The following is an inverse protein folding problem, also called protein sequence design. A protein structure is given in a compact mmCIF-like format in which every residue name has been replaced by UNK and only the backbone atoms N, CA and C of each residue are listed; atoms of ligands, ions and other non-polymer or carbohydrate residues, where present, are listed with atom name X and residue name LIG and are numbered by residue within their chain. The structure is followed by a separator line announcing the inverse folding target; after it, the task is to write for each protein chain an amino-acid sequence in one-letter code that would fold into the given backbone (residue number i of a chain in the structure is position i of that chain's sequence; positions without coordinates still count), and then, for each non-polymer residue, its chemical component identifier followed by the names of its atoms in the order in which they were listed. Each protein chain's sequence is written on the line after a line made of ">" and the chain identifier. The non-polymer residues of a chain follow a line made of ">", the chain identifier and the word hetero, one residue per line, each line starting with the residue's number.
data_IF_073368652140
#
_entry.id   IF_073368652140
#
_cell.length_a   1.000
_cell.length_b   1.000
_cell.length_c   1.000
_cell.angle_alpha   90.00
_cell.angle_beta   90.00
_cell.angle_gamma   90.00
#
_symmetry.space_group_name_H-M   'P 1'
#
loop_
_entity.id
_entity.type
_entity.pdbx_description
1 polymer ?
#
# COMPACT_ATOMS: atom_id res chain seq x y z
N UNK A 1 -71.21 25.88 -3.42
CA UNK A 1 -70.54 27.57 -2.87
C UNK A 1 -70.29 27.10 -1.64
N UNK A 2 -69.24 26.97 -1.33
CA UNK A 2 -67.66 26.26 -1.55
C UNK A 2 -66.10 26.59 -0.37
N UNK A 3 -65.28 25.71 -0.98
CA UNK A 3 -64.01 25.77 -0.69
C UNK A 3 -63.94 25.37 1.19
N UNK A 4 -62.84 24.72 1.60
CA UNK A 4 -61.30 24.70 0.97
C UNK A 4 -60.49 25.86 1.91
N UNK A 5 -59.63 25.10 2.94
CA UNK A 5 -58.22 25.86 3.24
C UNK A 5 -58.28 25.48 4.75
N UNK A 6 -57.40 24.40 5.30
CA UNK A 6 -56.05 24.62 5.29
C UNK A 6 -55.19 25.75 6.51
N UNK A 7 -54.96 24.62 7.38
CA UNK A 7 -53.76 25.01 7.92
C UNK A 7 -53.18 24.35 9.27
N UNK A 8 -52.09 23.47 8.58
CA UNK A 8 -50.65 23.31 8.90
C UNK A 8 -50.11 24.03 10.46
N UNK A 9 -49.24 22.70 10.83
CA UNK A 9 -48.00 23.30 11.30
C UNK A 9 -47.53 21.80 12.44
N UNK A 10 -46.19 21.57 12.47
CA UNK A 10 -45.13 21.02 12.72
C UNK A 10 -45.58 19.93 13.70
N UNK A 11 -44.56 18.77 13.18
CA UNK A 11 -43.02 18.06 13.74
C UNK A 11 -43.13 17.77 15.26
N UNK A 12 -43.32 16.67 15.81
CA UNK A 12 -41.89 16.09 16.38
C UNK A 12 -42.21 14.62 16.64
N UNK A 13 -41.79 13.87 15.90
CA UNK A 13 -41.46 12.71 15.82
C UNK A 13 -40.40 12.64 16.30
N UNK A 14 -40.31 11.90 17.87
CA UNK A 14 -39.32 11.34 18.45
C UNK A 14 -38.61 10.37 17.96
N UNK A 15 -37.35 10.40 16.98
CA UNK A 15 -36.98 9.22 16.79
C UNK A 15 -36.35 8.40 17.96
N UNK A 16 -36.14 7.65 18.42
CA UNK A 16 -35.92 6.95 19.42
C UNK A 16 -34.75 6.50 18.79
N UNK A 17 -33.61 7.45 18.88
CA UNK A 17 -32.04 7.13 18.82
C UNK A 17 -31.94 6.03 18.98
N UNK A 18 -31.52 5.23 18.11
CA UNK A 18 -31.25 3.26 18.53
C UNK A 18 -29.94 3.64 18.59
N UNK A 19 -29.72 3.75 20.17
CA UNK A 19 -28.24 3.24 20.21
C UNK A 19 -27.85 2.39 19.53
N UNK A 20 -27.28 1.93 18.74
CA UNK A 20 -26.65 1.57 18.07
C UNK A 20 -25.02 1.04 18.53
N UNK A 21 -24.90 0.26 19.55
CA UNK A 21 -23.77 0.35 20.38
C UNK A 21 -22.57 0.23 19.23
N UNK A 22 -21.71 1.95 19.02
CA UNK A 22 -20.59 2.00 18.27
C UNK A 22 -19.54 0.41 18.90
N UNK A 23 -19.84 -0.25 17.59
CA UNK A 23 -18.34 -0.80 18.30
C UNK A 23 -16.99 -0.32 17.48
N UNK A 24 -16.26 -0.10 18.67
CA UNK A 24 -15.33 0.25 18.18
C UNK A 24 -14.48 -0.73 17.36
N UNK A 25 -14.43 -0.67 16.27
CA UNK A 25 -13.42 -1.11 15.13
C UNK A 25 -11.90 -0.73 16.26
N UNK A 26 -11.50 -1.35 16.26
CA UNK A 26 -10.09 -0.76 15.69
C UNK A 26 -9.61 -0.13 14.25
N UNK A 27 -10.52 0.69 14.15
CA UNK A 27 -9.98 1.73 13.44
C UNK A 27 -8.78 2.52 13.78
N UNK A 28 -7.96 2.37 12.96
CA UNK A 28 -6.58 3.16 13.33
C UNK A 28 -7.24 4.56 13.70
N UNK A 29 -7.05 5.30 14.61
CA UNK A 29 -7.56 6.17 15.17
C UNK A 29 -7.25 7.51 13.56
N UNK A 30 -8.40 8.18 13.06
CA UNK A 30 -8.40 8.78 11.75
C UNK A 30 -6.62 9.77 11.69
N UNK A 31 -6.35 9.23 10.79
CA UNK A 31 -5.11 9.75 10.57
C UNK A 31 -4.62 10.94 10.45
N UNK A 32 -5.04 12.03 11.92
CA UNK A 32 -4.47 13.26 11.95
C UNK A 32 -3.56 13.60 11.79
N UNK A 33 -2.18 12.79 11.54
CA UNK A 33 -1.07 12.98 11.00
C UNK A 33 -0.67 12.52 10.05
N UNK A 34 -1.45 11.85 8.93
CA UNK A 34 -1.26 11.24 7.97
C UNK A 34 -1.20 12.91 7.05
N UNK A 35 0.83 13.10 6.98
CA UNK A 35 0.77 14.06 5.99
C UNK A 35 0.55 13.61 4.82
N UNK A 36 -0.38 14.01 3.67
CA UNK A 36 -0.56 13.55 2.88
C UNK A 36 1.09 13.13 2.14
N UNK A 37 1.15 11.94 1.90
CA UNK A 37 2.30 11.30 1.38
C UNK A 37 3.50 12.30 0.58
N UNK A 38 4.34 13.45 1.29
CA UNK A 38 4.62 14.09 0.35
C UNK A 38 5.60 14.02 -0.64
N UNK A 39 4.81 13.91 -2.23
CA UNK A 39 5.78 14.02 -3.50
C UNK A 39 6.68 15.23 -3.69
N UNK A 40 7.86 14.34 -3.62
CA UNK A 40 8.45 15.14 -3.39
C UNK A 40 8.88 16.41 -4.65
N UNK A 41 9.20 17.62 -4.25
CA UNK A 41 9.37 18.77 -5.19
C UNK A 41 9.39 18.72 -6.79
N UNK A 42 10.52 17.85 -6.61
CA UNK A 42 11.31 17.02 -7.76
C UNK A 42 10.87 15.88 -8.62
N UNK A 43 9.28 15.41 -8.03
CA UNK A 43 9.17 14.09 -9.40
C UNK A 43 9.07 14.93 -10.68
N UNK A 44 10.17 14.89 -10.94
CA UNK A 44 10.41 14.17 -12.70
C UNK A 44 9.31 13.28 -12.95
N UNK A 45 8.71 13.60 -13.81
CA UNK A 45 7.30 12.80 -14.65
C UNK A 45 8.15 11.91 -15.31
N UNK A 46 8.06 11.03 -14.10
CA UNK A 46 8.86 9.24 -14.47
C UNK A 46 8.09 8.88 -15.69
N UNK A 47 7.70 8.80 -16.40
CA UNK A 47 6.45 8.06 -17.40
C UNK A 47 7.69 6.49 -17.55
N UNK A 48 6.41 5.61 -17.33
CA UNK A 48 6.51 4.22 -17.41
C UNK A 48 5.57 4.12 -18.12
N UNK A 49 4.95 2.95 -18.67
CA UNK A 49 4.11 2.49 -19.45
C UNK A 49 4.01 1.26 -19.73
N UNK A 50 3.83 0.51 -18.32
CA UNK A 50 3.65 -1.26 -18.34
C UNK A 50 2.41 -1.54 -19.04
N UNK A 51 1.72 -1.19 -19.30
CA UNK A 51 0.81 -1.78 -20.37
C UNK A 51 0.99 -1.56 -21.94
N UNK A 52 1.68 -1.42 -22.03
CA UNK A 52 2.12 -1.24 -23.46
C UNK A 52 3.36 -1.86 -23.45
N UNK A 53 4.45 -1.56 -22.50
CA UNK A 53 5.73 -1.87 -22.56
C UNK A 53 5.54 -3.27 -22.46
N UNK A 54 6.04 -4.13 -23.73
CA UNK A 54 6.00 -5.58 -23.58
C UNK A 54 6.86 -6.34 -22.81
N UNK A 55 7.99 -5.92 -22.63
CA UNK A 55 8.94 -6.05 -21.98
C UNK A 55 9.41 -6.25 -20.27
N UNK A 56 8.16 -5.50 -19.90
CA UNK A 56 8.09 -5.16 -18.36
C UNK A 56 7.83 -6.54 -17.73
N UNK A 57 7.27 -7.42 -18.45
CA UNK A 57 7.55 -8.72 -17.61
C UNK A 57 8.13 -10.01 -17.49
N UNK A 58 9.31 -9.63 -18.36
CA UNK A 58 10.44 -10.88 -18.92
C UNK A 58 10.81 -10.78 -17.71
N UNK A 59 11.55 -11.84 -17.15
CA UNK A 59 12.16 -11.79 -15.82
C UNK A 59 13.99 -11.75 -16.10
N UNK A 60 14.22 -11.77 -18.05
CA UNK A 60 15.40 -11.69 -18.15
C UNK A 60 15.94 -10.25 -18.18
N UNK A 61 14.89 -9.17 -18.81
CA UNK A 61 15.03 -7.64 -18.57
C UNK A 61 15.54 -7.30 -16.79
N UNK A 62 14.51 -7.88 -16.27
CA UNK A 62 14.36 -7.43 -14.24
C UNK A 62 15.46 -7.71 -14.46
N UNK A 63 16.18 -9.18 -14.36
CA UNK A 63 17.65 -9.31 -13.57
C UNK A 63 18.81 -8.30 -14.11
N UNK A 64 18.89 -8.10 -15.72
CA UNK A 64 19.62 -7.20 -15.83
C UNK A 64 19.66 -5.54 -15.77
N UNK A 65 18.47 -5.27 -15.35
CA UNK A 65 17.86 -3.78 -14.67
C UNK A 65 18.95 -3.81 -13.52
N UNK A 66 17.69 -4.91 -12.48
CA UNK A 66 18.72 -5.48 -11.01
C UNK A 66 20.18 -5.20 -10.67
N UNK A 67 20.87 -6.05 -11.86
CA UNK A 67 22.04 -5.56 -11.90
C UNK A 67 23.06 -4.30 -12.47
N UNK A 68 22.19 -3.57 -13.08
CA UNK A 68 22.58 -2.27 -13.42
C UNK A 68 22.40 -1.25 -12.28
N UNK A 69 21.01 -1.64 -11.71
CA UNK A 69 20.84 -1.24 -10.23
C UNK A 69 21.90 -1.29 -9.45
N UNK A 70 22.18 -2.58 -9.22
CA UNK A 70 23.53 -2.93 -8.07
C UNK A 70 24.52 -1.96 -8.13
N UNK A 71 25.35 -2.08 -9.64
CA UNK A 71 25.99 -1.67 -10.09
C UNK A 71 26.35 -0.15 -9.76
N UNK A 72 25.11 0.77 -10.09
CA UNK A 72 24.90 2.24 -9.53
C UNK A 72 25.04 2.28 -8.35
N UNK A 73 24.29 1.60 -7.29
CA UNK A 73 24.37 1.46 -6.35
C UNK A 73 25.54 1.57 -5.26
N UNK A 74 26.43 0.45 -5.87
CA UNK A 74 28.28 0.20 -5.81
C UNK A 74 28.83 1.42 -6.08
N UNK A 75 28.75 2.35 -7.22
CA UNK A 75 29.72 3.66 -7.89
C UNK A 75 29.03 4.60 -7.12
N UNK A 76 27.92 4.58 -6.82
CA UNK A 76 27.24 5.97 -6.61
C UNK A 76 27.98 6.62 -5.63
N UNK A 77 28.20 7.95 -4.85
CA UNK A 77 28.94 7.97 -3.54
C UNK A 77 27.16 8.91 -2.79
N UNK A 78 26.26 9.09 -3.82
CA UNK A 78 24.89 9.18 -2.89
C UNK A 78 24.21 8.52 -2.77
N UNK A 79 24.55 7.45 -1.22
CA UNK A 79 23.63 6.62 -0.78
C UNK A 79 22.55 7.60 -0.37
N UNK A 80 21.46 7.28 -0.55
CA UNK A 80 19.82 8.16 -0.19
C UNK A 80 20.18 8.05 1.76
N UNK A 81 20.35 9.22 1.71
CA UNK A 81 20.56 9.68 3.03
C UNK A 81 19.20 9.59 4.46
N UNK A 82 19.01 8.28 4.42
CA UNK A 82 18.06 7.62 4.94
C UNK A 82 16.85 7.73 4.69
N UNK A 83 16.38 6.93 3.80
CA UNK A 83 15.08 6.82 3.27
C UNK A 83 13.76 6.91 4.27
N UNK A 84 13.96 6.69 5.67
CA UNK A 84 13.18 7.06 6.45
C UNK A 84 13.16 8.05 7.51
N UNK A 85 13.95 9.54 6.46
CA UNK A 85 13.76 10.80 7.37
C UNK A 85 12.38 11.28 6.13
N UNK A 86 11.79 10.86 5.08
CA UNK A 86 10.65 11.48 4.64
C UNK A 86 9.45 10.77 4.94
N UNK A 87 9.49 9.63 6.46
CA UNK A 87 8.37 9.19 6.94
C UNK A 87 8.36 9.85 8.34
N UNK A 88 7.06 10.24 8.48
CA UNK A 88 6.52 10.36 9.98
C UNK A 88 7.63 9.20 11.10
N UNK A 89 8.28 9.88 12.12
CA UNK A 89 9.01 9.09 13.03
C UNK A 89 7.56 7.93 13.76
N UNK A 90 8.18 7.01 13.87
CA UNK A 90 7.36 5.48 14.45
C UNK A 90 7.10 6.26 15.48
N UNK A 91 5.69 6.35 15.97
CA UNK A 91 4.87 6.42 16.96
C UNK A 91 5.87 5.46 18.13
N UNK A 92 5.98 6.34 19.04
CA UNK A 92 6.18 5.64 20.37
C UNK A 92 5.65 5.15 21.36
N UNK A 93 4.84 3.64 21.53
CA UNK A 93 3.95 3.53 22.58
C UNK A 93 4.22 3.57 23.59
N UNK A 94 3.67 4.69 24.49
CA UNK A 94 3.48 5.11 25.56
C UNK A 94 2.29 4.57 26.06
N UNK A 95 2.73 3.54 27.20
CA UNK A 95 1.69 2.18 27.87
C UNK A 95 1.20 3.13 29.11
N UNK A 96 0.93 4.51 29.21
CA UNK A 96 0.71 5.37 30.49
C UNK A 96 -0.28 5.29 31.19
N UNK A 97 -1.38 4.51 30.49
CA UNK A 97 -2.83 3.76 31.14
C UNK A 97 -2.57 1.91 31.65
N UNK A 98 -1.60 1.12 31.13
CA UNK A 98 -1.41 -0.17 31.50
C UNK A 98 -0.51 -0.30 31.37
N UNK A 99 0.44 -0.25 32.87
CA UNK A 99 1.35 -0.70 33.13
C UNK A 99 1.84 -1.97 33.24
N UNK A 100 0.69 -2.72 32.93
CA UNK A 100 0.78 -4.56 32.71
C UNK A 100 1.29 -4.53 31.59
N UNK A 101 0.31 -4.04 30.55
CA UNK A 101 1.19 -4.01 29.02
C UNK A 101 2.45 -3.69 28.71
N UNK A 102 2.84 -2.26 29.71
CA UNK A 102 4.11 -1.93 29.40
C UNK A 102 5.46 -3.01 29.77
N UNK A 103 5.22 -3.60 30.85
CA UNK A 103 6.21 -4.52 31.54
C UNK A 103 5.92 -5.63 30.39
N UNK A 104 5.09 -6.05 30.19
CA UNK A 104 4.86 -7.26 28.96
C UNK A 104 5.48 -7.03 27.69
N UNK A 105 5.41 -5.37 27.45
CA UNK A 105 6.16 -4.89 25.87
C UNK A 105 7.62 -5.43 26.16
N UNK A 106 8.01 -4.81 27.80
CA UNK A 106 9.26 -4.62 27.71
C UNK A 106 10.02 -5.90 27.87
N UNK A 107 9.17 -7.38 28.37
CA UNK A 107 9.69 -8.69 28.44
C UNK A 107 9.76 -8.80 27.28
N UNK A 108 9.03 -8.85 26.56
CA UNK A 108 9.23 -9.28 24.80
C UNK A 108 9.86 -8.90 23.83
N UNK A 109 10.66 -7.08 24.22
CA UNK A 109 11.19 -6.70 23.45
C UNK A 109 12.46 -7.36 24.02
N UNK A 110 12.71 -7.64 25.49
CA UNK A 110 14.04 -8.37 25.95
C UNK A 110 14.15 -9.64 25.44
N UNK A 111 12.87 -10.62 24.79
CA UNK A 111 13.30 -11.98 24.03
C UNK A 111 13.09 -12.56 25.24
N UNK A 112 12.47 -12.53 26.10
CA UNK A 112 12.14 -13.59 27.70
C UNK A 112 11.21 -13.92 27.29
N UNK A 113 11.39 -15.62 27.82
CA UNK A 113 10.02 -15.83 27.88
C UNK A 113 9.07 -15.58 28.67
N UNK A 114 7.73 -16.17 28.49
CA UNK A 114 6.63 -15.86 29.01
C UNK A 114 6.69 -16.58 30.32
N UNK A 115 6.35 -15.78 31.45
CA UNK A 115 5.98 -16.24 33.22
C UNK A 115 5.73 -17.59 33.10
N UNK A 116 5.77 -18.97 33.17
CA UNK A 116 5.18 -20.05 33.44
C UNK A 116 3.66 -19.81 34.69
N UNK A 117 2.69 -20.53 34.06
CA UNK A 117 1.61 -20.60 34.59
C UNK A 117 1.70 -21.40 36.06
N UNK A 118 1.45 -20.98 37.10
CA UNK A 118 1.63 -21.45 38.45
C UNK A 118 0.24 -21.87 38.62
N UNK A 119 0.27 -22.99 38.60
CA UNK A 119 -0.65 -24.61 39.02
C UNK A 119 -0.80 -24.98 40.33
N UNK A 120 0.20 -24.24 41.21
CA UNK A 120 0.20 -24.99 42.86
C UNK A 120 -0.52 -24.08 43.15
N UNK A 121 -0.66 -23.11 43.45
CA UNK A 121 -1.85 -21.84 43.66
C UNK A 121 -3.15 -22.19 43.71
N UNK A 122 -3.46 -23.16 42.48
CA UNK A 122 -4.63 -23.70 42.55
C UNK A 122 -4.98 -24.90 43.15
N UNK A 123 -3.69 -25.91 43.28
CA UNK A 123 -4.02 -27.93 43.84
C UNK A 123 -4.47 -27.31 45.38
N UNK A 124 -4.99 -28.07 45.88
CA UNK A 124 -5.45 -28.92 46.97
C UNK A 124 -3.91 -29.29 47.88
N UNK A 125 -3.84 -28.55 48.77
CA UNK A 125 -3.03 -29.44 49.51
C UNK A 125 -3.05 -29.63 50.91
N UNK A 126 -2.60 -30.75 50.98
CA UNK A 126 -2.81 -31.38 52.72
C UNK A 126 -1.40 -31.19 53.20
N UNK A 127 -1.44 -30.90 54.85
CA UNK A 127 -0.02 -31.18 55.07
C UNK A 127 0.84 -32.82 55.42
N UNK A 128 2.03 -32.77 55.00
CA UNK A 128 2.59 -33.80 54.78
C UNK A 128 2.29 -34.95 56.29
N UNK A 129 2.71 -35.92 55.93
CA UNK A 129 2.52 -37.07 57.22
C UNK A 129 3.84 -36.43 58.39
N UNK A 130 4.91 -36.45 57.41
CA UNK A 130 6.26 -36.11 58.42
C UNK A 130 6.34 -34.11 58.87
N UNK A 131 5.01 -33.54 58.55
CA UNK A 131 5.30 -32.42 58.98
C UNK A 131 3.96 -32.09 59.91
N UNK A 132 3.44 -32.66 60.56
CA UNK A 132 1.97 -32.79 61.37
C UNK A 132 2.35 -31.69 62.72
N UNK A 133 3.61 -31.90 63.11
CA UNK A 133 3.44 -31.10 64.47
C UNK A 133 3.79 -29.82 64.31
N UNK A 134 3.79 -28.88 62.74
CA UNK A 134 3.85 -27.82 63.17
C UNK A 134 2.58 -26.89 62.73
N UNK A 135 2.44 -26.32 63.93
CA UNK A 135 0.67 -25.49 64.12
C UNK A 135 0.87 -24.56 62.74
N UNK A 136 1.95 -23.52 62.86
CA UNK A 136 2.08 -22.65 61.56
C UNK A 136 1.44 -23.32 60.50
N UNK A 137 2.04 -24.28 59.87
CA UNK A 137 2.31 -25.34 58.70
C UNK A 137 0.53 -25.34 58.46
N UNK A 138 -0.33 -26.11 59.61
CA UNK A 138 -1.72 -26.35 59.44
C UNK A 138 -2.21 -25.31 59.33
N UNK A 139 -2.02 -24.15 60.37
CA UNK A 139 -3.06 -22.63 59.86
C UNK A 139 -2.86 -22.11 58.50
N UNK A 140 -1.74 -22.11 57.84
CA UNK A 140 -1.46 -21.93 56.08
C UNK A 140 -1.97 -22.57 55.12
N UNK A 141 -2.18 -24.05 55.68
CA UNK A 141 -3.06 -24.91 54.90
C UNK A 141 -4.07 -24.78 54.81
N UNK A 142 -5.12 -24.81 55.66
CA UNK A 142 -6.51 -24.46 56.30
C UNK A 142 -6.94 -23.03 55.57
N UNK A 143 -5.51 -22.09 55.55
CA UNK A 143 -6.32 -20.79 54.92
C UNK A 143 -6.10 -21.04 53.60
N UNK A 144 -5.33 -21.55 52.94
CA UNK A 144 -5.34 -21.90 51.28
C UNK A 144 -6.50 -22.81 50.79
N UNK A 145 -7.01 -23.80 52.02
CA UNK A 145 -7.98 -24.97 51.43
C UNK A 145 -9.33 -24.19 51.71
N UNK A 146 -9.37 -23.20 52.47
CA UNK A 146 -10.45 -21.97 52.64
C UNK A 146 -10.76 -21.57 51.70
N UNK A 147 -9.92 -20.92 51.18
CA UNK A 147 -9.36 -19.98 49.88
C UNK A 147 -10.15 -20.91 48.59
N UNK A 148 -9.73 -21.89 48.57
CA UNK A 148 -10.02 -22.79 47.18
C UNK A 148 -11.66 -23.10 47.37
N UNK A 149 -12.12 -23.69 48.41
CA UNK A 149 -13.66 -23.98 48.80
C UNK A 149 -14.24 -22.48 48.31
N UNK A 150 -13.73 -21.35 48.71
CA UNK A 150 -14.59 -19.99 48.05
C UNK A 150 -14.51 -19.73 46.51
N UNK A 151 -13.40 -20.24 46.12
CA UNK A 151 -13.56 -20.03 44.26
C UNK A 151 -14.48 -21.25 43.81
N UNK A 152 -14.22 -22.51 44.65
CA UNK A 152 -14.84 -23.02 43.85
C UNK A 152 -16.53 -23.20 44.04
N UNK A 153 -16.92 -22.56 45.17
CA UNK A 153 -18.32 -21.55 45.15
C UNK A 153 -18.86 -20.93 44.27
N UNK A 154 -17.49 -19.72 43.93
CA UNK A 154 -18.11 -18.77 42.88
C UNK A 154 -17.73 -19.38 41.59
N UNK A 155 -16.65 -20.43 41.40
CA UNK A 155 -16.97 -21.06 39.92
C UNK A 155 -18.49 -21.97 39.69
N UNK A 156 -19.00 -22.21 40.49
CA UNK A 156 -20.43 -23.21 40.54
C UNK A 156 -21.68 -22.01 40.26
N UNK A 157 -21.13 -21.12 41.12
CA UNK A 157 -22.09 -19.67 40.65
C UNK A 157 -22.43 -19.76 39.12
N UNK A 158 -20.72 -19.16 38.63
CA UNK A 158 -20.61 -18.92 37.08
C UNK A 158 -20.86 -19.71 36.47
N UNK A 159 -20.63 -21.10 36.92
CA UNK A 159 -21.28 -22.33 35.54
C UNK A 159 -22.40 -21.99 35.61
N UNK A 160 -23.24 -22.17 36.49
CA UNK A 160 -24.61 -21.76 36.93
C UNK A 160 -25.21 -20.81 35.50
N UNK A 161 -24.49 -19.34 36.01
CA UNK A 161 -24.31 -18.36 35.07
C UNK A 161 -24.37 -18.51 33.57
N UNK A 162 -23.39 -19.48 33.11
CA UNK A 162 -23.07 -19.43 32.18
C UNK A 162 -23.65 -20.65 31.09
N UNK A 163 -24.71 -21.79 32.29
CA UNK A 163 -25.43 -22.72 31.64
C UNK A 163 -26.44 -22.06 31.52
N UNK A 164 -27.12 -20.85 32.06
CA UNK A 164 -28.10 -20.06 31.68
C UNK A 164 -28.21 -19.12 30.45
N UNK A 165 -27.32 -18.17 30.22
CA UNK A 165 -27.14 -17.56 29.32
C UNK A 165 -25.59 -17.69 28.03
N UNK A 166 -25.01 -18.70 28.65
CA UNK A 166 -23.77 -18.56 27.64
C UNK A 166 -24.14 -18.73 26.09
N UNK A 167 -25.20 -19.47 25.79
CA UNK A 167 -25.54 -19.80 24.73
C UNK A 167 -25.70 -18.53 23.56
N UNK A 168 -27.03 -17.92 24.63
CA UNK A 168 -27.83 -16.71 23.60
C UNK A 168 -26.96 -15.53 23.76
N UNK A 169 -25.80 -15.52 25.12
CA UNK A 169 -24.52 -14.77 24.46
C UNK A 169 -23.51 -14.96 23.85
N UNK A 170 -23.31 -15.87 22.94
CA UNK A 170 -22.39 -16.48 22.37
C UNK A 170 -22.84 -16.29 20.83
N UNK A 171 -24.42 -16.58 20.74
CA UNK A 171 -25.56 -16.26 19.65
C UNK A 171 -25.28 -14.75 19.20
N UNK A 172 -25.42 -13.96 20.61
CA UNK A 172 -24.67 -12.36 20.03
C UNK A 172 -23.72 -11.96 19.60
N UNK A 173 -23.14 -12.55 20.35
CA UNK A 173 -21.60 -12.60 19.77
C UNK A 173 -21.17 -12.56 18.46
N UNK A 174 -21.70 -14.08 18.35
CA UNK A 174 -21.49 -14.19 16.85
C UNK A 174 -22.18 -13.67 15.45
N UNK A 175 -23.51 -13.26 15.90
CA UNK A 175 -23.92 -12.02 14.57
C UNK A 175 -22.99 -11.00 15.10
N UNK A 176 -22.65 -10.62 15.99
CA UNK A 176 -21.37 -8.88 16.11
C UNK A 176 -20.08 -8.99 15.21
N UNK A 177 -19.96 -10.70 14.93
CA UNK A 177 -18.74 -11.22 14.56
C UNK A 177 -19.39 -10.90 12.88
N UNK A 178 -20.52 -11.66 12.66
CA UNK A 178 -20.87 -11.63 11.43
C UNK A 178 -20.96 -9.91 10.56
N UNK A 179 -21.61 -9.39 11.58
CA UNK A 179 -21.65 -7.50 11.42
C UNK A 179 -20.16 -7.09 10.80
N UNK A 180 -19.44 -7.33 11.45
CA UNK A 180 -17.67 -6.91 11.21
C UNK A 180 -17.29 -7.72 10.14
N UNK A 181 -17.28 -9.02 9.54
CA UNK A 181 -16.95 -9.88 8.46
C UNK A 181 -17.77 -8.95 7.45
N UNK A 182 -19.21 -8.49 7.84
CA UNK A 182 -19.58 -8.06 6.24
C UNK A 182 -19.46 -6.78 6.29
N UNK A 183 -18.91 -5.62 7.10
CA UNK A 183 -18.16 -4.67 6.59
C UNK A 183 -16.90 -4.73 6.26
N UNK A 184 -16.17 -5.40 6.41
CA UNK A 184 -14.31 -5.46 6.30
C UNK A 184 -14.65 -6.14 4.64
N UNK A 185 -15.35 -6.99 4.93
CA UNK A 185 -15.71 -7.22 2.88
C UNK A 185 -16.18 -6.23 2.06
N UNK A 186 -17.34 -5.51 2.73
CA UNK A 186 -17.77 -4.05 1.83
C UNK A 186 -16.57 -3.66 1.71
N UNK A 187 -15.62 -2.92 2.52
CA UNK A 187 -14.60 -1.98 2.50
C UNK A 187 -13.78 -2.87 1.57
N UNK A 188 -13.44 -3.87 1.69
CA UNK A 188 -12.17 -4.47 0.32
C UNK A 188 -12.93 -4.35 -0.65
N UNK A 189 -13.90 -4.62 -1.40
CA UNK A 189 -14.91 -4.47 -2.15
C UNK A 189 -15.50 -3.07 -2.48
N UNK A 190 -14.85 -1.79 -1.75
CA UNK A 190 -14.95 -0.54 -2.40
C UNK A 190 -13.61 -0.09 -3.04
N UNK A 191 -12.53 -0.53 -1.76
CA UNK A 191 -11.28 -0.27 -2.37
C UNK A 191 -10.99 -1.26 -3.98
N UNK A 192 -11.18 -2.43 -3.95
CA UNK A 192 -10.69 -2.85 -5.35
C UNK A 192 -11.54 -2.37 -6.11
N UNK A 193 -12.36 -1.52 -6.44
CA UNK A 193 -13.47 -1.17 -7.33
C UNK A 193 -12.67 0.64 -7.88
N UNK A 194 -12.22 0.59 -6.83
CA UNK A 194 -11.24 1.67 -6.91
C UNK A 194 -10.11 1.48 -7.49
N UNK A 195 -9.39 0.74 -7.19
CA UNK A 195 -7.99 0.15 -7.80
C UNK A 195 -8.41 -0.18 -9.32
N UNK A 196 -9.41 -0.61 -9.28
CA UNK A 196 -9.71 -1.31 -11.00
C UNK A 196 -10.28 -0.16 -11.77
N UNK A 197 -10.86 0.74 -11.15
CA UNK A 197 -11.11 2.38 -12.19
C UNK A 197 -10.08 2.76 -11.66
N UNK A 198 -9.04 2.85 -11.40
CA UNK A 198 -7.35 3.69 -11.94
C UNK A 198 -7.00 2.91 -12.64
N UNK A 199 -6.91 1.74 -12.65
CA UNK A 199 -6.48 0.51 -13.40
C UNK A 199 -6.79 1.16 -14.99
N UNK A 200 -8.10 1.24 -15.22
CA UNK A 200 -8.62 1.09 -16.26
C UNK A 200 -8.40 2.48 -17.15
N UNK A 201 -8.42 3.55 -16.17
CA UNK A 201 -7.93 4.68 -16.35
C UNK A 201 -6.72 4.66 -17.23
N UNK A 202 -5.69 4.28 -16.11
CA UNK A 202 -4.64 4.07 -16.66
C UNK A 202 -4.17 3.14 -18.37
N UNK A 203 -4.81 2.24 -18.30
CA UNK A 203 -4.43 1.22 -19.43
C UNK A 203 -5.65 1.57 -20.57
N UNK A 204 -6.40 2.95 -20.39
CA UNK A 204 -7.01 3.56 -21.22
C UNK A 204 -6.03 4.87 -22.02
N UNK A 205 -5.40 5.62 -20.79
CA UNK A 205 -4.53 6.30 -21.38
C UNK A 205 -3.23 5.89 -21.79
N UNK A 206 -2.49 4.72 -21.61
CA UNK A 206 -1.28 4.27 -22.16
C UNK A 206 -1.33 3.69 -23.61
N UNK A 207 -2.77 2.86 -23.83
CA UNK A 207 -3.42 2.48 -25.33
C UNK A 207 -3.75 3.64 -26.14
N UNK A 208 -4.11 5.05 -25.54
CA UNK A 208 -4.08 6.17 -26.79
C UNK A 208 -2.66 6.57 -27.03
N UNK A 209 -2.03 6.81 -25.84
CA UNK A 209 -0.34 7.31 -26.07
C UNK A 209 0.13 6.22 -27.01
N UNK A 210 0.08 5.13 -26.88
CA UNK A 210 0.78 3.76 -27.99
C UNK A 210 0.36 4.04 -29.01
N UNK A 211 -0.87 4.53 -29.45
CA UNK A 211 -1.18 4.81 -31.16
C UNK A 211 -0.55 6.00 -31.76
N UNK A 212 -0.31 6.80 -30.67
CA UNK A 212 0.67 8.24 -30.79
C UNK A 212 2.11 7.78 -31.01
N UNK A 213 2.53 7.45 -30.32
CA UNK A 213 3.88 6.78 -29.91
C UNK A 213 4.34 5.36 -31.30
N UNK A 214 3.01 4.88 -32.00
CA UNK A 214 3.47 4.41 -32.85
C UNK A 214 3.24 5.16 -34.44
N UNK A 215 2.44 6.09 -34.23
CA UNK A 215 2.64 7.28 -35.56
C UNK A 215 3.43 8.09 -35.70
N UNK A 216 4.46 8.48 -34.46
CA UNK A 216 5.49 9.32 -34.14
C UNK A 216 6.42 8.44 -34.38
N UNK A 217 6.47 7.16 -34.27
CA UNK A 217 8.23 6.13 -34.38
C UNK A 217 7.95 5.67 -36.09
N UNK A 218 6.54 5.68 -36.58
CA UNK A 218 6.56 5.76 -38.37
C UNK A 218 6.99 6.81 -38.89
N UNK A 219 6.44 8.12 -38.55
CA UNK A 219 6.81 9.22 -39.10
C UNK A 219 8.41 9.38 -38.83
N UNK A 220 8.82 9.06 -38.12
CA UNK A 220 10.23 9.25 -37.68
C UNK A 220 10.88 8.49 -38.87
N UNK A 221 10.72 6.93 -38.80
CA UNK A 221 11.33 6.06 -39.66
C UNK A 221 10.87 6.38 -41.16
N UNK A 222 10.12 6.99 -41.16
CA UNK A 222 10.04 8.02 -42.80
C UNK A 222 10.95 9.00 -43.74
N UNK A 223 11.35 9.55 -42.18
CA UNK A 223 11.98 10.36 -42.42
C UNK A 223 13.64 10.23 -42.69
N UNK A 224 13.89 9.68 -41.89
CA UNK A 224 14.94 8.90 -41.40
C UNK A 224 15.11 8.06 -42.97
N UNK A 225 14.21 7.30 -43.27
CA UNK A 225 14.29 6.62 -45.03
C UNK A 225 14.35 7.78 -46.46
N UNK A 226 13.95 9.00 -46.08
CA UNK A 226 13.99 10.13 -47.32
C UNK A 226 15.03 11.01 -46.82
N UNK A 227 15.74 11.20 -45.71
CA UNK A 227 16.91 11.57 -45.49
C UNK A 227 17.92 10.61 -46.04
N UNK A 228 18.24 9.53 -46.04
CA UNK A 228 19.07 8.62 -46.57
C UNK A 228 18.36 8.41 -48.30
N UNK A 229 17.70 8.15 -48.63
CA UNK A 229 17.25 7.92 -50.84
C UNK A 229 17.56 9.35 -50.59
N UNK A 230 17.57 10.86 -50.35
CA UNK A 230 18.55 12.21 -50.75
C UNK A 230 19.70 12.36 -50.57
N UNK A 231 20.34 11.71 -49.32
CA UNK A 231 21.80 11.40 -49.59
C UNK A 231 22.74 11.00 -50.14
N UNK A 232 21.78 9.51 -51.11
CA UNK A 232 21.82 8.67 -51.96
C UNK A 232 22.20 9.43 -53.04
N UNK A 233 20.77 9.64 -53.42
CA UNK A 233 20.57 10.87 -54.53
C UNK A 233 21.49 11.48 -55.12
N UNK A 234 21.84 12.69 -53.82
CA UNK A 234 22.73 13.53 -53.66
C UNK A 234 24.50 13.25 -54.48
N UNK A 235 24.73 11.93 -53.85
CA UNK A 235 25.75 11.32 -53.80
C UNK A 235 25.82 10.85 -55.77
N UNK A 236 25.04 10.29 -55.80
CA UNK A 236 24.44 10.25 -57.14
C UNK A 236 24.45 11.40 -58.27
N UNK A 237 24.35 12.24 -58.15
CA UNK A 237 24.54 13.47 -58.99
C UNK A 237 26.11 14.04 -58.85
N UNK A 238 26.19 14.10 -57.77
CA UNK A 238 27.80 14.37 -57.27
C UNK A 238 28.77 13.82 -58.08
N UNK A 239 28.30 12.17 -58.00
CA UNK A 239 29.00 11.31 -59.51
C UNK A 239 29.30 11.78 -60.42
N UNK A 240 27.98 12.12 -61.35
CA UNK A 240 27.48 12.08 -62.39
C UNK A 240 28.33 13.79 -63.01
N UNK A 241 27.87 14.46 -61.97
CA UNK A 241 28.79 15.95 -62.31
C UNK A 241 30.35 15.73 -62.51
N UNK A 242 30.82 14.67 -61.66
CA UNK A 242 32.44 14.43 -61.26
C UNK A 242 33.17 13.79 -62.91
N UNK A 243 32.04 12.87 -63.62
CA UNK A 243 32.18 12.22 -64.83
C UNK A 243 32.06 13.20 -65.81
N UNK A 244 31.15 14.21 -65.93
CA UNK A 244 30.78 15.55 -66.71
C UNK A 244 32.31 16.34 -66.58
N UNK A 245 31.96 16.79 -65.29
CA UNK A 245 34.08 17.42 -65.29
C UNK A 245 35.12 16.92 -65.67
N UNK A 246 35.26 15.18 -65.84
CA UNK A 246 36.70 14.48 -66.04
C UNK A 246 36.14 14.48 -67.95
N UNK A 247 35.30 14.37 -68.35
CA UNK A 247 34.52 14.37 -69.69
C UNK A 247 35.37 15.88 -70.00
N UNK A 248 34.78 17.04 -69.81
CA UNK A 248 34.56 17.91 -69.76
C UNK A 248 36.39 18.53 -70.00
N UNK A 249 37.30 18.36 -69.15
CA UNK A 249 38.73 18.60 -68.66
C UNK A 249 39.26 17.71 -70.15
N UNK A 250 38.79 16.54 -70.64
CA UNK A 250 39.54 15.60 -71.47
C UNK A 250 39.30 16.08 -72.72
N UNK A 251 37.83 17.17 -72.94
CA UNK A 251 37.86 18.02 -73.92
C UNK A 251 38.25 19.37 -74.29
N UNK A 252 39.34 19.62 -72.96
CA UNK A 252 39.95 21.10 -72.86
C UNK A 252 38.77 21.98 -72.78
N UNK A 253 37.10 21.71 -72.51
CA UNK A 253 36.28 22.82 -72.08
C UNK A 253 36.76 23.24 -70.33
N UNK A 254 37.07 24.45 -70.51
CA UNK A 254 37.13 25.33 -68.81
C UNK A 254 35.90 25.82 -68.93
N UNK A 255 35.31 24.41 -67.80
CA UNK A 255 33.93 25.12 -67.10
C UNK A 255 33.76 26.40 -65.48
N UNK A 256 34.35 27.09 -65.97
CA UNK A 256 34.47 27.99 -65.10
C UNK A 256 34.26 28.84 -65.84
N UNK A 257 32.77 29.59 -66.39
CA UNK A 257 31.92 31.00 -66.46
C UNK A 257 30.84 31.17 -65.76
N UNK A 258 31.02 32.04 -65.09
CA UNK A 258 30.02 33.00 -64.54
C UNK A 258 28.85 32.57 -63.89
N UNK A 259 28.57 32.18 -63.16
CA UNK A 259 26.80 33.19 -62.18
C UNK A 259 26.97 33.96 -61.76
N UNK A 260 26.25 34.95 -62.76
CA UNK A 260 25.98 36.17 -62.22
C UNK A 260 24.75 36.43 -61.52
N UNK A 261 24.09 36.68 -60.64
CA UNK A 261 23.22 36.27 -59.76
C UNK A 261 21.89 36.46 -60.48
N UNK A 262 20.63 35.78 -60.45
CA UNK A 262 19.84 35.49 -60.83
C UNK A 262 18.60 36.41 -59.32
N UNK A 263 17.39 36.99 -59.81
CA UNK A 263 16.74 37.67 -58.18
C UNK A 263 15.86 36.45 -57.53
N UNK A 264 16.51 36.62 -56.37
CA UNK A 264 15.17 36.12 -55.42
C UNK A 264 14.23 36.63 -55.70
N UNK A 265 13.41 35.06 -55.83
CA UNK A 265 11.51 35.77 -55.77
C UNK A 265 11.23 34.56 -54.96
N UNK A 266 10.36 35.34 -53.50
CA UNK A 266 9.55 35.15 -52.80
C UNK A 266 9.48 33.66 -52.24
#
# INVERSE_FOLDING_TARGET
>A
MGRSSDDSISSSSAAAAADNGDILMLEAPPDALARPWTTPSNAETIDALPYIDEDYGHPAVKDEVDRLVEDEMRRSSKKPSDFLKELPPVPKFKFQNNPMLAREYERVMAGRPPVPFDSSRYSFDMVPPHRRDDQNLWKQTVQKNQRLLQYEVVRLENLDLMSKHGADVWTKHNRRLEGFLARLQKLVSEQNEQIETVNRERKYHQQNTAYELNALSTQWRELCQKNIEIQAACVSIENELEELNREAAERGWKLETTMENGPSLH
#
